data_IF_659986325691
#
_entry.id   IF_659986325691
#
_cell.length_a   1.000
_cell.length_b   1.000
_cell.length_c   1.000
_cell.angle_alpha   90.00
_cell.angle_beta   90.00
_cell.angle_gamma   90.00
#
_symmetry.space_group_name_H-M   'P 1'
#
loop_
_entity.id
_entity.type
_entity.pdbx_description
1 polymer ?
#
# COMPACT_ATOMS: atom_id res chain seq x y z
N UNK A 1 -7.41 19.11 8.74
CA UNK A 1 -6.83 17.91 9.57
C UNK A 1 -5.27 17.81 9.43
N UNK A 2 -4.59 17.55 10.07
CA UNK A 2 -3.51 17.84 9.55
C UNK A 2 -3.28 15.90 8.88
N UNK A 3 -2.16 15.92 7.99
CA UNK A 3 -2.63 14.51 7.44
C UNK A 3 -1.19 14.08 8.06
N UNK A 4 -1.14 12.44 7.96
CA UNK A 4 -0.50 11.61 8.20
C UNK A 4 0.81 12.23 8.23
N UNK A 5 1.40 12.60 6.55
CA UNK A 5 2.33 12.71 6.05
C UNK A 5 2.85 14.29 6.61
N UNK A 6 2.16 14.73 6.98
CA UNK A 6 2.41 16.24 7.50
C UNK A 6 3.39 16.21 8.69
N UNK A 7 2.49 14.98 9.65
CA UNK A 7 2.79 14.97 10.97
C UNK A 7 4.46 14.19 11.06
N UNK A 8 4.57 13.29 9.86
CA UNK A 8 5.54 12.42 9.64
C UNK A 8 6.82 13.48 9.05
N UNK A 9 6.54 13.90 8.52
CA UNK A 9 7.47 15.71 7.77
C UNK A 9 7.91 16.15 8.80
N UNK A 10 7.22 16.86 9.98
CA UNK A 10 7.40 17.39 10.56
C UNK A 10 8.16 17.27 11.63
N UNK A 11 7.76 15.58 12.07
CA UNK A 11 8.84 14.73 13.07
C UNK A 11 10.39 14.19 12.65
N UNK A 12 10.18 14.54 11.28
CA UNK A 12 11.73 14.69 10.74
C UNK A 12 12.27 15.85 10.48
N UNK A 13 11.78 16.66 10.22
CA UNK A 13 12.55 18.24 10.48
C UNK A 13 12.69 18.84 11.78
N UNK A 14 12.01 18.15 13.17
CA UNK A 14 12.43 18.57 14.39
C UNK A 14 13.69 17.99 14.84
N UNK A 15 13.65 16.47 14.25
CA UNK A 15 14.87 15.50 14.42
C UNK A 15 16.02 16.07 13.76
N UNK A 16 15.91 16.37 12.75
CA UNK A 16 17.14 17.17 12.11
C UNK A 16 18.04 18.03 12.81
N UNK A 17 16.75 18.96 13.54
CA UNK A 17 16.98 20.09 14.34
C UNK A 17 17.80 19.70 15.51
N UNK A 18 17.78 18.15 15.92
CA UNK A 18 18.70 17.66 17.28
C UNK A 18 18.00 17.67 18.53
N UNK A 19 16.39 17.90 18.13
CA UNK A 19 15.46 17.47 19.60
C UNK A 19 15.50 16.14 19.93
N UNK A 20 14.97 15.68 20.98
CA UNK A 20 14.16 14.47 21.09
C UNK A 20 13.61 14.23 21.10
N UNK A 21 13.20 12.64 21.09
CA UNK A 21 11.85 12.27 20.71
C UNK A 21 10.49 12.95 21.65
N UNK A 22 10.95 13.15 22.85
CA UNK A 22 10.03 13.32 24.15
C UNK A 22 9.57 14.81 23.82
N UNK A 23 10.70 15.79 23.28
CA UNK A 23 10.67 17.22 23.15
C UNK A 23 9.60 17.69 21.31
N UNK A 24 9.81 16.21 20.81
CA UNK A 24 9.05 16.53 19.37
C UNK A 24 7.33 16.22 19.94
N UNK A 25 7.63 14.71 20.82
CA UNK A 25 5.89 14.12 21.46
C UNK A 25 4.88 15.41 21.70
N UNK A 26 6.08 16.90 22.94
CA UNK A 26 5.46 17.67 23.65
C UNK A 26 5.17 18.53 22.09
N UNK A 27 5.65 18.81 20.90
CA UNK A 27 5.63 19.83 20.00
C UNK A 27 4.44 19.14 18.85
N UNK A 28 4.57 18.41 19.00
CA UNK A 28 3.41 17.25 18.25
C UNK A 28 2.26 17.42 18.39
N UNK A 29 2.27 17.52 19.74
CA UNK A 29 1.11 16.70 20.82
C UNK A 29 0.27 15.38 20.71
N UNK A 30 1.10 14.45 20.61
CA UNK A 30 1.35 12.92 20.92
C UNK A 30 2.50 12.44 21.83
N UNK A 31 2.14 11.02 21.73
CA UNK A 31 3.11 10.44 22.75
C UNK A 31 4.50 10.09 22.13
N UNK A 32 5.48 9.85 23.26
CA UNK A 32 6.60 9.58 22.46
C UNK A 32 6.71 8.28 21.40
N UNK A 33 6.18 7.40 21.72
CA UNK A 33 6.07 6.16 20.84
C UNK A 33 5.58 6.00 19.72
N UNK A 34 4.74 7.38 19.30
CA UNK A 34 3.76 7.80 18.10
C UNK A 34 5.19 9.10 17.39
N UNK A 35 6.28 9.69 18.24
CA UNK A 35 6.99 9.88 17.11
C UNK A 35 8.18 9.13 16.81
N UNK A 36 8.31 7.93 17.79
CA UNK A 36 9.35 6.60 17.11
C UNK A 36 8.61 6.46 15.65
N UNK A 37 7.20 5.70 16.32
CA UNK A 37 6.63 5.62 15.00
C UNK A 37 6.73 6.30 13.44
N UNK A 38 6.42 7.65 14.00
CA UNK A 38 6.08 8.46 12.44
C UNK A 38 7.46 8.64 11.91
N UNK A 39 8.30 8.61 13.19
CA UNK A 39 9.92 8.80 12.38
C UNK A 39 10.56 7.40 11.46
N UNK A 40 10.06 6.34 11.64
CA UNK A 40 10.19 5.13 11.26
C UNK A 40 9.13 4.61 9.93
N UNK A 41 8.29 4.73 10.19
CA UNK A 41 6.64 3.83 9.39
C UNK A 41 6.27 5.30 8.84
N UNK A 42 6.62 6.89 9.19
CA UNK A 42 5.63 7.96 8.26
C UNK A 42 6.03 7.95 6.47
N UNK A 43 6.60 7.29 6.31
CA UNK A 43 6.68 7.35 4.92
C UNK A 43 5.92 5.78 4.05
N UNK A 44 6.15 4.76 5.00
CA UNK A 44 5.48 4.06 4.52
C UNK A 44 3.75 3.87 4.87
N UNK A 45 3.22 5.01 5.18
CA UNK A 45 1.72 5.18 5.15
C UNK A 45 1.23 5.47 3.33
N UNK A 46 2.22 5.84 2.77
CA UNK A 46 2.09 5.37 0.50
C UNK A 46 1.81 3.58 1.17
N UNK A 47 0.52 3.17 1.43
CA UNK A 47 0.51 2.18 0.65
C UNK A 47 -0.64 2.61 -0.41
N UNK A 48 -0.19 2.33 -1.69
CA UNK A 48 -0.85 2.80 -2.46
C UNK A 48 -2.63 2.91 -2.40
N UNK A 49 -2.62 4.44 -2.39
CA UNK A 49 -4.76 4.56 -2.15
C UNK A 49 -5.62 3.39 -3.58
N UNK A 50 -4.71 2.81 -3.83
CA UNK A 50 -6.00 2.36 -5.12
C UNK A 50 -5.15 0.60 -5.57
N UNK A 51 -5.42 -0.12 -4.35
CA UNK A 51 -5.67 -1.25 -4.64
C UNK A 51 -6.93 -1.48 -3.50
N UNK A 52 -8.15 -1.04 -4.35
CA UNK A 52 -9.56 -1.75 -4.12
C UNK A 52 -9.12 -3.44 -3.92
N UNK A 53 -9.98 -3.74 -2.84
CA UNK A 53 -10.10 -5.17 -2.91
C UNK A 53 -11.35 -5.63 -3.91
N UNK A 54 -11.14 -5.78 -5.25
CA UNK A 54 -12.27 -6.04 -5.77
C UNK A 54 -12.61 -7.26 -6.24
N UNK A 55 -14.05 -7.82 -5.83
CA UNK A 55 -14.73 -8.77 -6.12
C UNK A 55 -14.69 -9.31 -7.11
N UNK A 56 -14.01 -10.29 -7.93
CA UNK A 56 -14.39 -10.62 -9.07
C UNK A 56 -15.31 -12.24 -9.09
N UNK A 57 -16.64 -11.66 -9.49
CA UNK A 57 -17.32 -12.72 -9.92
C UNK A 57 -16.99 -14.04 -10.74
N UNK A 58 -15.98 -15.01 -10.76
CA UNK A 58 -15.91 -15.55 -11.76
C UNK A 58 -16.69 -16.73 -12.51
N UNK A 59 -17.66 -17.23 -11.87
CA UNK A 59 -18.98 -18.13 -12.68
C UNK A 59 -19.57 -17.43 -13.71
N UNK A 60 -19.18 -16.46 -14.67
CA UNK A 60 -19.92 -16.11 -15.61
C UNK A 60 -19.13 -16.24 -16.90
N UNK A 61 -17.57 -16.90 -16.32
CA UNK A 61 -17.00 -17.21 -17.42
C UNK A 61 -17.36 -18.99 -17.55
N UNK A 62 -17.77 -20.00 -16.62
CA UNK A 62 -18.42 -20.83 -16.71
C UNK A 62 -19.06 -21.52 -17.34
N UNK A 63 -20.30 -20.72 -17.51
CA UNK A 63 -21.46 -20.39 -18.21
C UNK A 63 -21.39 -19.82 -19.71
N UNK A 64 -20.67 -19.49 -19.47
CA UNK A 64 -20.37 -19.08 -21.59
C UNK A 64 -19.44 -19.69 -22.16
N UNK A 65 -19.67 -21.01 -23.25
CA UNK A 65 -19.18 -21.62 -24.39
C UNK A 65 -17.67 -20.97 -25.06
N UNK A 66 -18.39 -19.78 -25.49
CA UNK A 66 -17.37 -18.99 -26.16
C UNK A 66 -16.72 -18.27 -25.08
N UNK A 67 -16.80 -17.66 -23.49
CA UNK A 67 -15.68 -17.52 -22.81
C UNK A 67 -14.34 -18.50 -22.41
N UNK A 68 -15.31 -19.24 -21.91
CA UNK A 68 -14.30 -20.88 -22.01
C UNK A 68 -13.36 -21.38 -23.04
N UNK A 69 -14.09 -20.99 -24.35
CA UNK A 69 -13.54 -21.43 -24.99
C UNK A 69 -11.85 -20.69 -25.54
N UNK A 70 -12.11 -19.06 -24.99
CA UNK A 70 -11.19 -18.43 -25.30
C UNK A 70 -10.06 -18.44 -24.25
N UNK A 71 -10.62 -18.37 -22.86
CA UNK A 71 -9.72 -18.97 -21.88
C UNK A 71 -9.09 -20.45 -21.97
N UNK A 72 -9.07 -21.35 -22.96
CA UNK A 72 -8.70 -22.77 -22.86
C UNK A 72 -7.69 -22.43 -24.30
N UNK A 73 -7.90 -21.60 -24.77
CA UNK A 73 -6.86 -20.77 -25.76
C UNK A 73 -5.97 -20.38 -25.56
N UNK A 74 -6.33 -19.52 -24.49
CA UNK A 74 -4.78 -18.67 -24.27
C UNK A 74 -3.88 -19.80 -22.82
N UNK A 75 -4.65 -20.66 -21.88
CA UNK A 75 -4.05 -21.39 -21.67
C UNK A 75 -2.92 -22.45 -22.66
N UNK A 76 -3.55 -22.90 -23.28
CA UNK A 76 -3.02 -23.62 -24.63
C UNK A 76 -1.79 -23.12 -25.34
N UNK A 77 -1.58 -21.60 -25.79
CA UNK A 77 -1.03 -20.45 -26.07
C UNK A 77 -0.25 -20.69 -24.89
N UNK A 78 -0.15 -20.55 -24.06
CA UNK A 78 1.11 -20.02 -22.18
C UNK A 78 1.54 -21.44 -22.06
N UNK A 79 0.78 -22.75 -22.83
CA UNK A 79 1.40 -24.26 -22.40
C UNK A 79 2.78 -24.26 -24.14
N UNK A 80 2.45 -23.92 -25.21
CA UNK A 80 3.12 -23.52 -26.01
C UNK A 80 4.41 -22.80 -26.18
N UNK A 81 4.65 -22.04 -25.48
CA UNK A 81 5.61 -21.27 -25.49
C UNK A 81 6.35 -21.72 -23.90
N UNK A 82 5.72 -22.45 -23.30
CA UNK A 82 6.78 -22.99 -21.96
C UNK A 82 7.49 -23.90 -22.77
N UNK A 83 6.96 -25.10 -23.86
CA UNK A 83 7.42 -25.81 -24.41
C UNK A 83 8.56 -25.72 -25.58
N UNK A 84 8.32 -24.69 -26.28
CA UNK A 84 9.26 -24.29 -26.46
C UNK A 84 10.83 -23.38 -25.90
#
# INVERSE_FOLDING_TARGET
MRSLEELSKKALELKERGMSTYEIADELKVQADTVVWLLLHGRDGVKPKDAYDVYVNWNPIGSSVRRLTLVGRAMADMVREAVE
#
